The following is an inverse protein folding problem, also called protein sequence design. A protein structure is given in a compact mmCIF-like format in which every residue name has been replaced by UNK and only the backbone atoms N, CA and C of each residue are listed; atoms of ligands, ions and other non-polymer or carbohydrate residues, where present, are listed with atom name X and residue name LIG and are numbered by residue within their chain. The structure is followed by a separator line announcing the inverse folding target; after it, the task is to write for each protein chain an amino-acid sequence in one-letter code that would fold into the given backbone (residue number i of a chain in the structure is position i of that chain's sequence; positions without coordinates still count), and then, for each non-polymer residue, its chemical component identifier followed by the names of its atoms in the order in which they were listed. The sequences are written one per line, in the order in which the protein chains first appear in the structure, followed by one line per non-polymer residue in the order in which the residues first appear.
data_IF_224712474414
#
_entry.id   IF_224712474414
#
_cell.length_a   1.000
_cell.length_b   1.000
_cell.length_c   1.000
_cell.angle_alpha   90.00
_cell.angle_beta   90.00
_cell.angle_gamma   90.00
#
_symmetry.space_group_name_H-M   'P 1'
#
loop_
_entity.id
_entity.type
_entity.pdbx_description
1 polymer ?
#
# COMPACT_ATOMS: atom_id res chain seq x y z
N UNK A 1 1.35 12.82 -17.83
CA UNK A 1 2.26 11.89 -18.45
C UNK A 1 1.52 10.94 -18.90
N UNK A 2 0.60 9.93 -18.00
CA UNK A 2 -0.22 8.60 -17.59
C UNK A 2 -1.54 9.38 -18.46
N UNK A 3 -2.66 10.41 -18.81
CA UNK A 3 -3.14 10.61 -19.59
C UNK A 3 -3.19 10.30 -20.76
N UNK A 4 -2.25 10.15 -21.17
CA UNK A 4 -2.31 10.34 -22.90
C UNK A 4 -1.90 8.84 -23.09
N UNK A 5 -1.03 8.22 -22.52
CA UNK A 5 -0.95 6.62 -22.16
C UNK A 5 -2.15 5.79 -22.71
N UNK A 6 -2.89 6.08 -21.29
CA UNK A 6 -4.30 5.55 -21.13
C UNK A 6 -5.57 6.09 -22.68
N UNK A 7 -5.17 7.31 -23.11
CA UNK A 7 -5.68 7.34 -24.51
C UNK A 7 -5.33 6.17 -25.53
N UNK A 8 -4.28 6.12 -25.39
CA UNK A 8 -3.46 4.96 -26.61
C UNK A 8 -3.88 4.11 -26.45
N UNK A 9 -4.37 3.08 -25.03
CA UNK A 9 -4.52 2.03 -24.52
C UNK A 9 -5.96 2.10 -25.29
N UNK A 10 -7.02 3.34 -24.99
CA UNK A 10 -8.37 3.59 -25.01
C UNK A 10 -8.65 2.95 -26.68
N UNK A 11 -7.79 3.65 -27.53
CA UNK A 11 -7.30 3.25 -29.27
C UNK A 11 -7.10 1.70 -29.41
N UNK A 12 -6.50 1.46 -28.92
CA UNK A 12 -5.94 -0.11 -29.13
C UNK A 12 -6.92 -1.02 -28.27
N UNK A 13 -7.98 -0.88 -27.81
CA UNK A 13 -8.76 -1.63 -26.67
C UNK A 13 -9.62 -2.11 -27.54
N UNK A 14 -9.87 -1.95 -29.16
CA UNK A 14 -10.85 -2.71 -29.78
C UNK A 14 -10.01 -4.21 -29.88
N UNK A 15 -8.50 -4.07 -30.00
CA UNK A 15 -7.86 -4.89 -30.48
C UNK A 15 -8.22 -6.14 -29.28
N UNK A 16 -8.21 -5.73 -28.24
CA UNK A 16 -7.86 -6.43 -26.53
C UNK A 16 -9.07 -7.17 -25.97
N UNK A 17 -8.87 -7.98 -25.17
CA UNK A 17 -9.82 -8.53 -24.47
C UNK A 17 -9.74 -7.40 -22.98
N UNK A 18 -10.89 -7.56 -21.96
CA UNK A 18 -10.30 -7.12 -20.68
C UNK A 18 -9.70 -7.89 -20.04
N UNK A 19 -8.60 -8.51 -19.69
CA UNK A 19 -7.24 -9.03 -19.13
C UNK A 19 -6.06 -8.25 -19.90
N UNK A 20 -6.34 -8.30 -21.50
CA UNK A 20 -5.41 -7.67 -22.21
C UNK A 20 -5.30 -6.11 -21.79
N UNK A 21 -6.01 -5.45 -21.43
CA UNK A 21 -6.45 -4.17 -21.40
C UNK A 21 -6.19 -3.88 -19.85
N UNK A 22 -6.57 -4.60 -18.60
CA UNK A 22 -5.86 -4.49 -17.26
C UNK A 22 -4.41 -4.78 -17.37
N UNK A 23 -4.17 -6.08 -18.18
CA UNK A 23 -2.49 -6.20 -18.14
C UNK A 23 -1.32 -4.59 -18.95
N UNK A 24 -2.03 -3.96 -20.13
CA UNK A 24 -1.26 -3.17 -20.56
C UNK A 24 -1.55 -1.80 -20.16
N UNK A 25 -2.59 -1.71 -18.97
CA UNK A 25 -2.68 -0.44 -17.86
C UNK A 25 -1.92 -1.23 -16.70
N UNK A 26 -1.58 -1.94 -16.00
CA UNK A 26 -0.30 -2.57 -14.74
C UNK A 26 1.05 -1.73 -15.86
N UNK A 27 1.38 -2.40 -16.88
CA UNK A 27 2.90 -2.14 -17.54
C UNK A 27 2.98 -0.80 -17.87
N UNK A 28 1.89 0.11 -18.97
CA UNK A 28 2.15 1.46 -19.11
C UNK A 28 1.82 2.45 -18.50
N UNK A 29 0.98 2.23 -17.87
CA UNK A 29 0.26 3.42 -17.17
C UNK A 29 0.52 3.69 -15.59
N UNK A 30 0.20 2.28 -14.72
CA UNK A 30 0.18 2.45 -13.69
C UNK A 30 1.59 2.19 -13.22
N UNK A 31 3.07 1.79 -13.96
CA UNK A 31 4.30 1.90 -13.43
C UNK A 31 5.10 3.67 -13.54
N UNK A 32 3.94 4.61 -14.21
CA UNK A 32 4.45 5.75 -14.09
C UNK A 32 3.58 6.48 -13.12
N UNK A 33 2.29 5.75 -12.58
CA UNK A 33 1.94 6.46 -11.58
C UNK A 33 2.20 5.88 -10.68
N UNK A 34 3.15 4.99 -10.13
CA UNK A 34 3.68 4.28 -8.91
C UNK A 34 5.27 4.41 -8.86
N UNK A 35 6.06 5.19 -9.35
CA UNK A 35 7.45 5.25 -9.51
C UNK A 35 8.01 5.41 -8.20
N UNK A 36 7.36 6.01 -7.43
CA UNK A 36 7.73 6.35 -5.75
C UNK A 36 6.68 6.46 -4.94
N UNK A 37 6.26 5.13 -4.54
CA UNK A 37 4.95 5.35 -3.84
C UNK A 37 5.20 5.54 -2.46
N UNK A 38 6.05 5.83 -1.71
CA UNK A 38 6.68 6.20 -0.97
C UNK A 38 6.78 7.43 -0.75
N UNK A 39 7.19 8.24 -1.72
CA UNK A 39 7.23 9.44 -2.00
C UNK A 39 6.01 10.42 -1.82
N UNK A 40 4.97 9.28 -2.90
CA UNK A 40 3.59 10.18 -2.46
C UNK A 40 2.44 9.80 -1.22
N UNK A 41 3.16 8.78 -0.66
CA UNK A 41 1.90 8.50 1.00
C UNK A 41 1.82 9.32 1.18
N UNK A 42 2.58 10.56 1.19
CA UNK A 42 2.43 11.86 2.19
C UNK A 42 1.52 12.81 1.46
N UNK A 43 1.66 12.77 0.19
CA UNK A 43 0.41 13.60 -0.60
C UNK A 43 -1.15 13.67 -0.25
N UNK A 44 -1.74 15.18 -0.34
CA UNK A 44 -3.23 14.93 -0.10
C UNK A 44 -3.39 14.66 -0.69
N UNK A 45 -5.20 14.08 -0.06
CA UNK A 45 -6.21 13.04 -0.55
C UNK A 45 -6.65 13.37 -2.10
N UNK A 46 -6.53 14.92 -1.99
CA UNK A 46 -6.86 15.49 -3.32
C UNK A 46 -6.04 15.23 -4.48
N UNK A 47 -4.77 15.13 -4.46
CA UNK A 47 -3.60 14.75 -5.13
C UNK A 47 -3.73 13.42 -5.89
N UNK A 48 -3.71 12.47 -4.38
CA UNK A 48 -4.13 10.72 -4.83
C UNK A 48 -5.24 10.50 -5.62
N UNK A 49 -6.33 12.00 -5.05
CA UNK A 49 -7.41 11.15 -6.05
C UNK A 49 -7.47 11.54 -7.28
N UNK A 50 -6.47 11.85 -7.87
CA UNK A 50 -6.38 12.46 -9.79
C UNK A 50 -5.57 11.10 -10.20
N UNK A 51 -5.28 10.31 -9.41
CA UNK A 51 -4.00 9.35 -9.55
C UNK A 51 -5.54 8.18 -9.54
N UNK A 52 -6.51 8.08 -8.85
CA UNK A 52 -7.64 7.21 -8.75
C UNK A 52 -8.56 7.20 -9.73
N UNK A 53 -8.60 8.56 -9.90
CA UNK A 53 -9.53 9.04 -11.81
C UNK A 53 -9.03 8.08 -12.67
N UNK A 54 -7.79 8.42 -13.12
CA UNK A 54 -6.99 7.61 -13.68
C UNK A 54 -7.23 6.03 -14.06
N UNK A 55 -7.09 5.44 -12.84
CA UNK A 55 -7.24 4.41 -12.34
C UNK A 55 -9.46 3.52 -13.06
N UNK A 56 -9.53 4.48 -12.06
CA UNK A 56 -11.23 4.30 -12.47
C UNK A 56 -11.98 4.54 -13.86
N UNK A 57 -11.00 5.54 -14.65
CA UNK A 57 -11.39 5.34 -16.17
C UNK A 57 -10.89 4.05 -16.70
N UNK A 58 -9.86 3.24 -16.26
CA UNK A 58 -8.92 2.16 -17.04
C UNK A 58 -9.89 1.18 -16.47
N UNK A 59 -10.43 1.15 -15.03
CA UNK A 59 -11.55 0.23 -14.81
C UNK A 59 -12.49 0.03 -15.47
N UNK A 60 -13.02 1.14 -15.83
CA UNK A 60 -14.35 1.60 -16.85
C UNK A 60 -14.26 0.56 -18.25
N UNK A 61 -12.85 1.01 -18.49
CA UNK A 61 -12.50 0.53 -20.10
C UNK A 61 -12.56 -0.96 -20.00
N UNK A 62 -11.82 -1.52 -18.74
CA UNK A 62 -11.97 -3.13 -18.62
C UNK A 62 -13.03 -3.50 -18.25
N UNK A 63 -14.20 -2.92 -18.14
CA UNK A 63 -15.64 -3.45 -17.50
C UNK A 63 -16.47 -3.64 -19.23
N UNK A 64 -16.47 -2.58 -19.81
CA UNK A 64 -16.90 -2.20 -21.18
C UNK A 64 -16.51 -3.10 -21.95
N UNK A 65 -15.57 -4.44 -21.90
CA UNK A 65 -15.10 -5.43 -22.49
C UNK A 65 -15.44 -6.29 -22.20
N UNK A 66 -16.34 -7.01 -20.88
CA UNK A 66 -16.25 -7.90 -20.00
C UNK A 66 -17.61 -7.17 -19.37
N UNK A 67 -18.69 -7.21 -19.59
CA UNK A 67 -20.04 -6.33 -18.63
C UNK A 67 -19.99 -7.39 -17.87
N UNK A 68 -20.35 -8.96 -18.24
CA UNK A 68 -20.72 -10.15 -17.27
C UNK A 68 -19.57 -11.13 -16.49
N UNK A 69 -18.04 -10.70 -16.76
CA UNK A 69 -16.96 -11.21 -16.30
C UNK A 69 -16.43 -10.41 -14.87
N UNK A 70 -16.31 -11.23 -14.04
CA UNK A 70 -15.55 -10.51 -12.75
C UNK A 70 -14.33 -9.45 -13.50
N UNK A 71 -14.49 -8.32 -13.25
CA UNK A 71 -13.54 -7.28 -13.70
C UNK A 71 -12.04 -7.37 -13.40
N UNK A 72 -11.35 -7.38 -14.48
CA UNK A 72 -9.77 -7.62 -14.05
C UNK A 72 -9.52 -6.90 -12.22
N UNK A 73 -8.69 -7.83 -11.44
CA UNK A 73 -9.15 -7.67 -10.30
C UNK A 73 -7.94 -5.80 -10.48
N UNK A 74 -8.16 -4.54 -10.04
CA UNK A 74 -7.06 -3.63 -10.24
C UNK A 74 -7.50 -3.43 -8.75
N UNK A 75 -6.15 -3.62 -8.13
CA UNK A 75 -5.78 -3.17 -6.91
C UNK A 75 -5.92 -1.99 -6.48
N UNK A 76 -6.35 -1.25 -5.60
CA UNK A 76 -6.60 0.15 -5.37
C UNK A 76 -5.25 0.77 -4.94
N UNK A 77 -4.97 2.11 -5.61
CA UNK A 77 -3.54 2.52 -5.38
C UNK A 77 -3.20 2.22 -4.12
N UNK A 78 -3.98 3.06 -3.19
CA UNK A 78 -3.73 3.06 -2.09
C UNK A 78 -2.98 1.58 -1.28
N UNK A 79 -4.18 0.87 -1.48
CA UNK A 79 -3.73 -0.30 -0.89
C UNK A 79 -2.14 -0.58 -1.30
N UNK A 80 -1.90 -0.52 -2.77
CA UNK A 80 -0.26 -0.95 -2.77
C UNK A 80 0.83 -0.13 -2.54
N UNK A 81 0.31 1.20 -1.85
CA UNK A 81 1.45 2.08 -1.44
C UNK A 81 1.62 1.78 -0.22
N UNK A 82 0.70 1.05 0.67
CA UNK A 82 0.32 0.93 2.14
C UNK A 82 1.66 -0.11 2.08
N UNK A 83 1.33 -1.57 1.39
CA UNK A 83 1.59 -3.01 1.04
C UNK A 83 3.60 -2.50 1.11
N UNK A 84 3.78 -1.18 0.22
CA UNK A 84 5.05 -1.16 0.10
C UNK A 84 5.75 0.13 1.46
N UNK A 85 5.32 0.42 1.86
CA UNK A 85 5.45 1.17 3.23
C UNK A 85 5.84 0.28 4.27
N UNK A 86 4.81 -0.48 4.39
CA UNK A 86 4.98 -1.55 5.32
C UNK A 86 6.21 -2.54 5.37
N UNK A 87 6.40 -2.88 4.09
CA UNK A 87 7.18 -3.77 2.91
C UNK A 87 8.80 -2.86 3.41
N UNK A 88 8.63 -1.97 3.31
CA UNK A 88 9.81 -1.13 4.25
C UNK A 88 10.01 -1.50 5.54
N UNK A 89 9.13 -1.25 6.03
CA UNK A 89 9.21 -0.91 7.78
C UNK A 89 9.47 -2.44 8.05
N UNK A 90 9.65 -3.72 7.41
CA UNK A 90 9.34 -5.20 8.00
C UNK A 90 10.60 -5.19 7.88
N UNK A 91 11.52 -5.01 6.59
CA UNK A 91 13.21 -4.45 6.22
C UNK A 91 13.31 -3.89 7.22
N UNK A 92 13.06 -2.74 7.60
CA UNK A 92 13.59 -1.93 8.48
C UNK A 92 14.75 -2.41 10.37
N UNK A 93 12.89 -2.50 10.39
CA UNK A 93 12.91 -3.79 11.47
C UNK A 93 13.33 -5.04 11.81
N UNK A 94 12.85 -6.05 10.62
CA UNK A 94 12.42 -7.34 11.17
C UNK A 94 14.20 -8.00 10.61
N UNK A 95 14.62 -7.80 9.42
CA UNK A 95 15.44 -8.19 8.23
C UNK A 95 16.73 -7.19 8.78
N UNK A 96 16.66 -5.90 10.15
CA UNK A 96 17.51 -5.04 9.70
C UNK A 96 18.69 -4.76 8.75
N UNK A 97 17.98 -3.99 7.83
CA UNK A 97 18.94 -3.48 6.53
C UNK A 97 19.36 -2.14 7.24
N UNK A 98 21.10 -1.96 6.73
CA UNK A 98 21.77 -0.90 7.12
C UNK A 98 21.25 0.06 6.48
N UNK A 99 20.90 0.27 5.25
CA UNK A 99 20.60 1.23 4.33
C UNK A 99 19.13 1.65 5.15
N UNK A 100 18.87 1.19 5.85
CA UNK A 100 17.18 1.97 6.47
C UNK A 100 17.40 2.29 7.71
N UNK A 101 18.15 2.32 8.58
CA UNK A 101 18.83 2.24 10.02
C UNK A 101 17.82 3.86 10.37
N UNK A 102 18.25 4.33 9.63
CA UNK A 102 17.05 5.84 9.89
C UNK A 102 15.42 5.57 10.06
N UNK A 103 15.45 4.38 9.33
CA UNK A 103 13.77 4.48 9.49
C UNK A 103 13.49 3.74 10.70
N UNK A 104 14.37 3.25 11.46
CA UNK A 104 14.19 2.09 12.24
C UNK A 104 13.67 3.29 13.50
N UNK A 105 12.20 3.27 13.69
CA UNK A 105 11.43 3.61 15.15
C UNK A 105 11.88 2.39 16.35
N UNK A 106 11.85 3.33 17.81
CA UNK A 106 12.07 2.46 19.12
C UNK A 106 11.09 1.73 19.34
N UNK A 107 11.37 0.43 19.82
CA UNK A 107 10.84 -0.26 20.45
C UNK A 107 9.76 0.65 21.40
N UNK A 108 8.64 -0.24 21.53
CA UNK A 108 7.73 0.99 22.11
C UNK A 108 7.61 0.26 24.19
N UNK A 109 7.86 1.00 24.95
CA UNK A 109 8.05 1.09 26.18
C UNK A 109 6.98 0.27 27.17
N UNK A 110 7.35 -1.27 27.96
CA UNK A 110 6.53 -1.59 28.34
C UNK A 110 5.74 -1.33 29.84
N UNK A 111 4.65 -1.18 29.39
CA UNK A 111 3.73 -0.78 30.72
C UNK A 111 4.10 -2.08 31.98
N UNK A 112 4.23 -0.92 33.30
CA UNK A 112 4.91 -1.54 34.09
C UNK A 112 3.56 -2.05 35.11
N UNK A 113 2.97 -2.29 33.93
CA UNK A 113 1.41 -3.20 34.61
C UNK A 113 0.47 -4.35 33.68
N UNK A 114 0.98 -5.22 33.93
CA UNK A 114 0.34 -6.27 32.84
C UNK A 114 -1.65 -6.10 32.48
N UNK A 115 -1.47 -5.27 31.54
CA UNK A 115 -2.93 -5.14 31.14
C UNK A 115 -3.23 -6.24 29.81
N UNK A 116 -4.44 -6.29 29.84
CA UNK A 116 -5.30 -7.35 28.53
C UNK A 116 -4.92 -7.13 27.40
N UNK A 117 -4.10 -5.74 27.42
CA UNK A 117 -3.67 -5.20 25.80
C UNK A 117 -2.22 -5.58 25.79
N UNK A 118 -1.67 -6.74 26.44
CA UNK A 118 -0.15 -6.65 26.32
C UNK A 118 0.38 -7.81 25.15
N UNK A 119 -0.40 -8.43 24.35
CA UNK A 119 0.02 -9.49 23.44
C UNK A 119 0.51 -8.29 22.20
N UNK A 120 1.68 -8.52 21.79
CA UNK A 120 2.47 -8.18 20.49
C UNK A 120 3.10 -6.68 21.36
N UNK A 121 2.96 -6.50 22.53
CA UNK A 121 3.38 -4.94 22.48
C UNK A 121 5.33 -5.45 22.64
N UNK A 122 5.93 -6.15 22.34
CA UNK A 122 7.59 -6.16 21.69
C UNK A 122 7.67 -6.14 20.34
N UNK A 123 6.58 -6.13 19.95
CA UNK A 123 7.11 -5.82 18.17
C UNK A 123 6.71 -4.52 18.20
N UNK A 124 5.63 -3.72 18.61
CA UNK A 124 5.20 -2.59 18.64
C UNK A 124 6.54 -1.27 18.81
N UNK A 125 6.01 -0.30 17.67
CA UNK A 125 6.84 0.66 18.05
C UNK A 125 6.48 1.95 18.70
N UNK A 126 7.47 3.01 19.18
CA UNK A 126 6.93 4.33 19.30
C UNK A 126 6.90 4.94 17.90
N UNK A 127 5.32 6.01 17.84
CA UNK A 127 5.18 6.34 16.62
C UNK A 127 5.71 7.99 17.06
N UNK A 128 6.46 8.47 16.00
CA UNK A 128 6.66 9.87 16.15
C UNK A 128 5.46 11.03 16.46
N UNK A 129 5.59 11.65 17.65
CA UNK A 129 3.89 12.71 17.78
C UNK A 129 4.09 13.52 16.44
N UNK A 130 2.85 14.06 15.74
CA UNK A 130 3.19 15.53 14.95
C UNK A 130 1.42 15.94 15.62
N UNK A 131 1.64 17.65 15.51
CA UNK A 131 0.20 18.27 15.45
C UNK A 131 -0.11 17.90 14.08
N UNK A 132 0.97 18.50 13.05
CA UNK A 132 0.14 18.91 11.63
C UNK A 132 -0.37 17.70 11.02
N UNK A 133 -0.97 17.76 10.06
CA UNK A 133 -1.85 16.78 9.48
C UNK A 133 -0.99 16.56 8.03
N UNK A 134 0.22 17.34 7.65
CA UNK A 134 0.77 16.79 6.64
C UNK A 134 2.33 16.02 7.36
N UNK A 135 2.89 15.87 8.60
CA UNK A 135 3.70 15.80 9.01
C UNK A 135 3.25 14.12 9.57
N UNK A 136 1.60 13.83 9.88
CA UNK A 136 1.04 13.25 10.19
C UNK A 136 0.86 12.12 9.05
N UNK A 137 1.27 12.40 8.03
CA UNK A 137 0.78 11.75 6.66
C UNK A 137 2.39 11.40 6.15
N UNK A 138 3.37 11.89 7.01
CA UNK A 138 5.24 11.32 6.43
C UNK A 138 4.87 10.32 6.70
N UNK A 139 6.20 9.24 6.13
CA UNK A 139 5.84 8.00 6.38
C UNK A 139 6.35 7.66 7.61
N UNK A 140 6.79 7.70 8.63
CA UNK A 140 7.31 7.13 9.70
C UNK A 140 5.87 7.80 10.89
N UNK A 141 5.11 8.68 10.81
CA UNK A 141 3.78 8.37 11.71
C UNK A 141 3.06 7.52 11.09
N UNK A 142 2.63 7.96 9.90
CA UNK A 142 1.72 6.95 9.12
C UNK A 142 2.25 5.23 9.00
N UNK A 143 3.58 5.13 8.56
CA UNK A 143 3.91 3.33 8.81
C UNK A 143 3.59 3.22 10.28
N UNK A 144 4.09 3.76 10.95
CA UNK A 144 4.70 3.74 12.52
C UNK A 144 2.97 2.95 12.96
N UNK A 145 1.69 3.73 12.92
CA UNK A 145 1.01 3.58 13.57
C UNK A 145 0.16 2.36 12.47
N UNK A 146 0.91 2.02 11.25
CA UNK A 146 -0.40 1.30 10.11
C UNK A 146 0.56 -0.58 10.88
N UNK A 147 2.39 -0.34 11.44
CA UNK A 147 2.54 -1.15 11.45
C UNK A 147 2.65 -1.97 12.94
N UNK A 148 1.72 -0.69 13.93
CA UNK A 148 1.07 -1.28 15.32
C UNK A 148 -0.16 -1.80 15.25
N UNK A 149 -0.63 -1.69 14.38
CA UNK A 149 -1.70 -2.13 14.03
C UNK A 149 -1.53 -3.49 13.15
N UNK A 150 -0.75 -3.73 12.72
CA UNK A 150 -0.61 -4.94 11.96
C UNK A 150 -0.06 -6.05 13.01
N UNK A 151 0.73 -5.42 13.52
CA UNK A 151 1.02 -6.58 14.67
C UNK A 151 0.20 -6.63 16.09
N UNK A 152 -0.80 -5.76 16.08
CA UNK A 152 -2.01 -5.83 17.09
C UNK A 152 -2.73 -7.09 16.55
N UNK A 153 -3.11 -7.18 15.20
CA UNK A 153 -4.41 -7.74 14.49
C UNK A 153 -3.61 -9.33 14.09
N UNK A 154 -2.15 -9.35 13.88
CA UNK A 154 -1.88 -10.44 12.69
C UNK A 154 -0.26 -10.71 13.22
N UNK A 155 0.05 -11.85 13.35
CA UNK A 155 1.64 -12.14 13.43
C UNK A 155 2.23 -12.53 12.04
N UNK A 156 1.96 -11.42 11.18
CA UNK A 156 2.97 -11.50 10.03
C UNK A 156 4.05 -10.97 9.77
N UNK A 157 4.38 -10.11 10.87
CA UNK A 157 5.81 -9.34 11.45
C UNK A 157 6.55 -10.75 11.80
N UNK A 158 6.25 -11.80 12.23
CA UNK A 158 7.34 -12.79 13.16
C UNK A 158 7.76 -13.43 11.60
N UNK A 159 7.06 -13.72 10.04
CA UNK A 159 7.05 -13.84 9.04
C UNK A 159 9.34 -14.44 8.39
N UNK A 160 9.46 -15.02 8.11
CA UNK A 160 10.77 -15.23 7.72
C UNK A 160 11.25 -14.76 6.34
N UNK A 161 10.11 -14.98 5.61
CA UNK A 161 10.41 -15.05 4.01
C UNK A 161 9.37 -13.56 3.55
N UNK A 162 10.07 -12.40 2.93
CA UNK A 162 10.01 -10.98 2.63
C UNK A 162 8.66 -11.47 1.49
N UNK A 163 8.26 -12.56 1.21
CA UNK A 163 7.12 -13.04 0.16
C UNK A 163 6.33 -13.08 0.62
N UNK A 164 6.66 -14.04 1.48
CA UNK A 164 5.25 -14.42 2.78
C UNK A 164 4.54 -13.36 3.20
N UNK A 165 5.86 -12.01 3.67
CA UNK A 165 5.15 -10.95 4.39
C UNK A 165 4.31 -10.30 3.10
N UNK A 166 4.98 -10.12 2.38
CA UNK A 166 4.49 -9.25 0.88
C UNK A 166 2.77 -9.76 0.86
N UNK A 167 2.16 -10.65 0.40
CA UNK A 167 1.63 -11.32 0.36
C UNK A 167 0.41 -11.26 1.57
N UNK A 168 0.81 -12.29 2.36
CA UNK A 168 -0.05 -11.51 3.62
C UNK A 168 -0.28 -10.40 3.69
N UNK A 169 0.28 -9.16 3.74
CA UNK A 169 -0.21 -7.77 4.12
C UNK A 169 -0.56 -7.69 3.05
N UNK A 170 -0.92 -7.95 1.86
CA UNK A 170 -1.88 -7.62 0.78
C UNK A 170 -3.15 -8.53 0.92
N UNK A 171 -3.38 -9.31 1.19
CA UNK A 171 -4.41 -10.05 1.60
C UNK A 171 -5.10 -9.67 2.83
N UNK A 172 -4.68 -9.08 3.84
CA UNK A 172 -4.67 -8.12 5.07
C UNK A 172 -5.66 -6.75 4.97
N UNK A 173 -4.88 -6.46 3.98
CA UNK A 173 -5.55 -5.04 3.68
C UNK A 173 -6.56 -5.42 2.48
N UNK A 174 -6.81 -5.96 1.95
CA UNK A 174 -7.67 -6.36 1.20
C UNK A 174 -8.94 -6.73 2.19
N UNK A 175 -9.14 -7.25 3.01
CA UNK A 175 -9.94 -7.75 4.27
C UNK A 175 -10.76 -5.98 4.81
N UNK A 176 -9.43 -5.79 5.74
CA UNK A 176 -10.10 -4.04 5.77
C UNK A 176 -10.25 -3.16 4.62
N UNK A 177 -10.86 -3.00 3.45
CA UNK A 177 -11.28 -2.64 2.49
C UNK A 177 -12.94 -3.07 2.04
N UNK A 178 -12.81 -4.23 2.56
CA UNK A 178 -14.66 -4.99 2.82
C UNK A 178 -15.41 -4.54 3.76
N UNK A 179 -14.67 -4.41 4.73
CA UNK A 179 -15.82 -3.93 5.95
C UNK A 179 -16.15 -2.70 6.01
#
# INVERSE_FOLDING_TARGET
MGAWKLSCIRRVAQLLDAQGVGTLYKSQVRSLMEYSPLAWSSCPPSYLGLLDRVQARAQRLARLKAPDAAAPIIQPLQQRRDVAGICVMYKAHRMQLLQLAELRLNPRARPSHSTRAARNIDHQVTVPFARMEHYLRSFLPRYGRLWNTLVRQTDLHLTTSMHAFKSGVNAWLQAELTQ
#
